data_IF_375827497998
#
_entry.id   IF_375827497998
#
_cell.length_a   1.000
_cell.length_b   1.000
_cell.length_c   1.000
_cell.angle_alpha   90.00
_cell.angle_beta   90.00
_cell.angle_gamma   90.00
#
_symmetry.space_group_name_H-M   'P 1'
#
loop_
_entity.id
_entity.type
_entity.pdbx_description
1 polymer ?
#
# COMPACT_ATOMS: atom_id res chain seq x y z
N UNK A 1 41.74 32.22 -14.22
CA UNK A 1 43.12 33.07 -13.34
C UNK A 1 43.43 32.04 -12.26
N UNK A 2 43.81 30.73 -12.83
CA UNK A 2 45.74 31.16 -12.47
C UNK A 2 46.54 31.45 -10.97
N UNK A 3 47.09 29.84 -10.75
CA UNK A 3 47.28 29.58 -9.48
C UNK A 3 48.74 30.49 -8.86
N UNK A 4 49.41 30.67 -7.82
CA UNK A 4 50.30 29.19 -8.13
C UNK A 4 50.73 28.24 -6.36
N UNK A 5 51.12 27.15 -6.79
CA UNK A 5 52.39 26.21 -6.08
C UNK A 5 53.04 27.12 -5.72
N UNK A 6 53.60 27.00 -4.31
CA UNK A 6 55.57 26.93 -4.17
C UNK A 6 55.65 25.92 -3.19
N UNK A 7 56.45 24.92 -3.58
CA UNK A 7 57.62 24.37 -2.42
C UNK A 7 58.95 25.18 -2.35
N UNK A 8 59.06 25.05 -1.00
CA UNK A 8 60.77 25.63 -1.02
C UNK A 8 61.08 24.70 0.41
N UNK A 9 62.47 24.31 -0.47
CA UNK A 9 63.25 23.14 0.54
C UNK A 9 64.35 23.97 0.96
N UNK A 10 64.81 23.28 2.13
CA UNK A 10 65.91 23.01 3.09
C UNK A 10 66.58 24.48 3.30
N UNK A 11 66.66 24.89 4.69
CA UNK A 11 68.30 25.10 5.15
C UNK A 11 68.31 24.82 6.56
N UNK A 12 69.21 24.57 6.94
CA UNK A 12 69.69 23.77 8.48
C UNK A 12 69.90 25.09 8.97
N UNK A 13 69.40 25.00 10.69
CA UNK A 13 69.76 26.04 11.51
C UNK A 13 69.24 26.47 12.76
N UNK A 14 70.11 24.95 13.51
CA UNK A 14 69.46 25.16 15.08
C UNK A 14 69.39 26.33 15.36
N UNK A 15 68.61 26.69 16.12
CA UNK A 15 68.41 27.24 17.99
C UNK A 15 66.87 27.99 18.17
N UNK A 16 66.91 27.02 19.13
CA UNK A 16 65.65 27.61 20.00
C UNK A 16 64.01 27.22 19.73
N UNK A 17 63.61 26.37 20.45
CA UNK A 17 61.92 26.05 20.27
C UNK A 17 61.32 26.87 21.04
N UNK A 18 60.70 27.72 20.52
CA UNK A 18 59.40 28.45 21.04
C UNK A 18 58.69 27.97 20.60
N UNK A 19 57.95 27.20 21.73
CA UNK A 19 56.35 26.67 20.57
C UNK A 19 55.42 27.23 21.22
N UNK A 20 55.12 28.37 20.03
CA UNK A 20 54.26 29.01 20.01
C UNK A 20 52.48 28.33 19.83
N UNK A 21 51.88 27.62 20.72
CA UNK A 21 50.57 26.59 20.79
C UNK A 21 49.46 27.34 19.64
N UNK A 22 49.64 27.70 18.17
CA UNK A 22 48.72 27.87 17.86
C UNK A 22 47.29 27.41 18.00
N UNK A 23 46.55 27.55 19.22
CA UNK A 23 45.08 26.92 19.33
C UNK A 23 44.43 27.24 18.42
N UNK A 24 44.64 26.04 17.27
CA UNK A 24 43.29 26.21 16.55
C UNK A 24 41.82 26.42 16.93
N UNK A 25 41.22 27.71 17.05
CA UNK A 25 40.36 27.72 18.10
C UNK A 25 38.67 27.50 16.77
N UNK A 26 38.78 26.02 17.44
CA UNK A 26 37.66 25.26 16.64
C UNK A 26 36.39 26.28 16.39
N UNK A 27 35.97 26.59 15.58
CA UNK A 27 34.63 27.48 15.83
C UNK A 27 33.45 26.94 16.14
N UNK A 28 32.72 27.05 17.82
CA UNK A 28 32.02 25.76 18.07
C UNK A 28 30.85 26.39 17.79
N UNK A 29 29.70 25.78 17.12
CA UNK A 29 28.53 26.53 16.70
C UNK A 29 26.96 25.92 18.35
N UNK A 30 26.87 26.63 19.02
CA UNK A 30 25.54 26.29 19.78
C UNK A 30 24.96 25.08 18.80
N UNK A 31 23.94 24.30 19.94
CA UNK A 31 22.86 23.51 18.90
C UNK A 31 21.89 24.52 18.75
N UNK A 32 20.90 23.74 17.75
CA UNK A 32 19.89 24.39 17.03
C UNK A 32 18.42 24.03 18.11
N UNK A 33 18.76 22.98 19.14
CA UNK A 33 17.65 22.58 19.80
C UNK A 33 17.87 21.59 20.68
N UNK A 34 16.88 21.20 21.72
CA UNK A 34 17.88 20.44 22.89
C UNK A 34 18.55 18.97 22.54
N UNK A 35 19.48 19.14 22.97
CA UNK A 35 20.29 17.71 22.95
C UNK A 35 19.49 16.41 23.95
N UNK A 36 19.85 14.91 23.49
CA UNK A 36 18.73 13.76 23.98
C UNK A 36 19.12 13.86 24.73
N UNK A 37 19.98 13.71 25.79
CA UNK A 37 20.19 13.57 27.31
C UNK A 37 20.74 14.57 28.56
N UNK A 38 20.27 15.86 27.49
CA UNK A 38 20.18 17.37 28.40
C UNK A 38 19.68 17.10 29.71
N UNK A 39 18.40 16.15 29.78
CA UNK A 39 17.31 16.23 31.20
C UNK A 39 17.87 15.07 32.08
N UNK A 40 19.23 14.11 31.84
CA UNK A 40 19.50 13.38 32.90
C UNK A 40 20.35 13.66 33.71
N UNK A 41 19.97 14.44 35.24
CA UNK A 41 21.06 14.84 36.03
C UNK A 41 22.47 13.66 36.49
N UNK A 42 23.66 14.44 35.95
CA UNK A 42 24.40 13.77 36.17
C UNK A 42 25.12 14.11 37.24
N UNK A 43 24.77 14.61 38.60
CA UNK A 43 25.34 14.79 40.10
C UNK A 43 25.53 13.71 41.03
N UNK A 44 24.39 12.60 40.78
CA UNK A 44 24.38 11.43 41.02
C UNK A 44 23.78 9.95 40.57
N UNK A 45 24.69 9.69 39.68
CA UNK A 45 24.51 8.64 38.38
C UNK A 45 24.61 7.86 38.99
N UNK A 46 25.18 7.11 40.24
CA UNK A 46 25.19 6.01 40.75
C UNK A 46 23.16 5.68 41.43
N UNK A 47 22.80 6.81 41.53
CA UNK A 47 21.45 6.40 42.42
C UNK A 47 20.41 6.44 40.79
N UNK A 48 20.68 6.96 39.73
CA UNK A 48 19.56 6.66 38.63
C UNK A 48 19.65 5.07 38.58
N UNK A 49 18.42 5.09 38.24
CA UNK A 49 17.65 4.08 37.38
C UNK A 49 18.10 3.05 36.29
N UNK A 50 19.20 2.08 36.08
CA UNK A 50 19.37 1.52 34.59
C UNK A 50 18.67 0.83 34.26
N UNK A 51 19.13 0.51 33.05
CA UNK A 51 18.21 -0.19 31.80
C UNK A 51 18.22 -1.52 32.39
N UNK A 52 19.16 -2.31 32.70
CA UNK A 52 19.39 -3.68 33.31
C UNK A 52 18.78 -4.69 31.88
N UNK A 53 18.35 -4.44 30.85
CA UNK A 53 17.89 -4.81 30.01
C UNK A 53 17.92 -4.26 28.46
N UNK A 54 18.43 -5.38 27.48
CA UNK A 54 18.38 -4.58 26.24
C UNK A 54 16.85 -4.45 25.55
N UNK A 55 15.66 -5.26 26.01
CA UNK A 55 14.77 -4.51 25.36
C UNK A 55 13.80 -3.58 26.52
N UNK A 56 14.12 -2.93 27.56
CA UNK A 56 14.03 -2.10 28.36
C UNK A 56 14.31 -0.52 27.36
N UNK A 57 15.76 -0.65 27.06
CA UNK A 57 16.57 0.15 26.35
C UNK A 57 15.70 0.51 25.27
N UNK A 58 15.86 -0.88 24.28
CA UNK A 58 15.20 -0.72 23.16
C UNK A 58 13.73 -0.06 22.95
N UNK A 59 12.77 -0.30 23.95
CA UNK A 59 11.17 0.13 24.16
C UNK A 59 11.42 1.95 24.16
N UNK A 60 12.59 2.25 24.66
CA UNK A 60 12.78 3.84 24.70
C UNK A 60 13.68 4.37 23.50
N UNK A 61 14.24 3.77 23.22
CA UNK A 61 14.70 4.34 21.76
C UNK A 61 14.06 4.31 20.88
N UNK A 62 13.16 3.26 20.44
CA UNK A 62 12.01 3.36 19.37
C UNK A 62 11.62 4.93 18.62
N UNK A 63 10.48 5.25 19.89
CA UNK A 63 9.71 6.15 19.99
C UNK A 63 10.68 7.84 19.75
N UNK A 64 12.04 7.49 20.76
CA UNK A 64 12.97 8.74 20.40
C UNK A 64 13.57 8.52 18.95
N UNK A 65 13.72 7.76 17.79
CA UNK A 65 13.94 7.50 16.48
C UNK A 65 12.78 7.99 15.72
N UNK A 66 11.76 8.04 16.08
CA UNK A 66 10.35 8.66 15.45
C UNK A 66 9.96 9.71 15.81
N UNK A 67 10.80 10.19 16.84
CA UNK A 67 10.42 11.85 17.07
C UNK A 67 10.86 12.99 16.31
N UNK A 68 10.64 13.90 15.90
CA UNK A 68 11.09 14.85 14.73
C UNK A 68 12.38 15.45 15.68
N UNK A 69 13.35 15.76 15.29
CA UNK A 69 14.63 16.25 15.46
C UNK A 69 14.85 17.33 14.35
N UNK A 70 15.90 18.33 14.89
CA UNK A 70 16.50 18.94 14.34
C UNK A 70 17.46 18.76 13.65
N UNK A 71 18.41 17.45 13.51
CA UNK A 71 19.26 17.96 13.06
C UNK A 71 18.89 15.99 11.57
N UNK A 72 19.92 16.21 10.71
CA UNK A 72 19.50 15.00 9.70
C UNK A 72 19.01 13.81 10.19
N UNK A 73 17.89 13.63 9.42
CA UNK A 73 17.56 11.89 9.93
C UNK A 73 17.67 11.06 9.16
N UNK A 74 17.32 9.79 9.11
CA UNK A 74 17.13 8.55 7.77
C UNK A 74 15.49 9.03 7.47
N UNK A 75 14.81 9.33 8.43
CA UNK A 75 13.02 9.78 7.77
C UNK A 75 13.09 11.17 6.71
N UNK A 76 13.97 11.85 7.21
CA UNK A 76 14.05 13.21 6.16
C UNK A 76 14.31 12.88 4.58
N UNK A 77 15.37 11.55 4.50
CA UNK A 77 15.35 11.12 2.97
C UNK A 77 14.88 10.16 2.41
N UNK A 78 14.77 9.13 3.12
CA UNK A 78 13.73 7.44 2.62
C UNK A 78 12.01 7.63 3.68
N UNK A 79 12.05 8.24 4.53
CA UNK A 79 10.47 8.76 5.13
C UNK A 79 9.36 9.08 3.66
N UNK A 80 8.25 8.07 3.76
CA UNK A 80 7.42 9.57 2.95
C UNK A 80 6.61 10.00 3.21
N UNK A 81 7.31 11.18 2.32
CA UNK A 81 6.49 12.42 2.66
C UNK A 81 5.09 12.36 2.61
N UNK A 82 3.99 12.41 3.90
CA UNK A 82 2.50 13.12 4.37
C UNK A 82 2.44 14.73 4.36
N UNK A 83 1.58 14.78 2.96
CA UNK A 83 0.98 16.21 3.11
C UNK A 83 0.66 16.67 4.25
N UNK A 84 0.99 17.51 5.36
CA UNK A 84 0.42 17.94 6.36
C UNK A 84 -0.82 18.15 6.65
N UNK A 85 -1.67 18.64 5.77
CA UNK A 85 -3.16 18.41 5.55
C UNK A 85 -4.09 17.20 5.76
N UNK A 86 -4.88 17.24 7.17
CA UNK A 86 -5.33 16.01 7.44
C UNK A 86 -6.14 15.57 6.66
N UNK A 87 -5.97 13.96 6.27
CA UNK A 87 -6.65 13.44 5.29
C UNK A 87 -8.28 13.12 5.44
N UNK A 88 -9.03 13.80 4.37
CA UNK A 88 -10.53 14.06 5.09
C UNK A 88 -11.40 12.44 4.55
N UNK A 89 -12.33 11.79 5.70
CA UNK A 89 -12.98 10.97 5.95
C UNK A 89 -14.45 11.34 4.88
N UNK A 90 -14.66 10.44 3.99
CA UNK A 90 -15.39 10.26 3.02
C UNK A 90 -16.72 9.30 3.51
N UNK A 91 -16.44 8.80 4.40
CA UNK A 91 -17.05 7.16 4.77
C UNK A 91 -18.74 7.60 5.23
N UNK A 92 -19.40 6.60 5.92
CA UNK A 92 -20.46 6.49 6.54
C UNK A 92 -20.28 6.75 7.95
N UNK A 93 -20.79 7.63 9.19
CA UNK A 93 -20.85 8.18 10.24
C UNK A 93 -20.27 6.40 11.44
N UNK A 94 -19.62 6.59 12.42
CA UNK A 94 -19.22 5.56 13.19
C UNK A 94 -20.65 5.28 13.92
N UNK A 95 -20.88 3.72 14.17
CA UNK A 95 -21.79 3.63 15.07
C UNK A 95 -22.00 3.92 16.41
N UNK A 96 -22.83 4.54 16.95
CA UNK A 96 -22.86 4.84 18.28
C UNK A 96 -22.87 3.49 19.13
N UNK A 97 -22.00 3.40 20.19
CA UNK A 97 -22.22 2.40 21.09
C UNK A 97 -22.11 2.67 22.54
N UNK A 98 -22.88 2.35 23.67
CA UNK A 98 -22.70 2.76 24.73
C UNK A 98 -21.19 2.19 25.52
N UNK A 99 -20.35 2.84 25.52
CA UNK A 99 -19.35 2.10 26.19
C UNK A 99 -19.20 1.48 27.02
N UNK A 100 -19.79 1.70 28.36
CA UNK A 100 -20.07 1.48 29.49
C UNK A 100 -20.80 0.09 29.73
N UNK A 101 -21.82 0.17 29.02
CA UNK A 101 -22.50 -1.42 28.89
C UNK A 101 -21.87 -2.28 27.95
N UNK A 102 -21.08 -1.83 27.48
CA UNK A 102 -20.20 -3.06 26.38
C UNK A 102 -19.02 -3.44 27.37
N UNK A 103 -18.12 -2.48 28.23
CA UNK A 103 -17.55 -2.75 29.04
C UNK A 103 -17.75 -3.91 30.53
N UNK A 104 -19.11 -3.50 30.82
CA UNK A 104 -19.87 -4.71 31.73
C UNK A 104 -19.88 -5.78 30.89
N UNK A 105 -20.56 -5.59 30.13
CA UNK A 105 -20.66 -7.15 29.29
C UNK A 105 -19.52 -7.89 29.15
N UNK A 106 -18.41 -7.04 28.80
CA UNK A 106 -16.71 -8.12 28.03
C UNK A 106 -16.69 -8.78 29.97
N UNK A 107 -16.62 -7.67 31.04
CA UNK A 107 -16.49 -8.29 32.23
C UNK A 107 -16.86 -9.40 32.84
N UNK A 108 -18.40 -9.62 32.62
CA UNK A 108 -18.52 -10.51 32.96
C UNK A 108 -18.38 -11.63 32.31
N UNK A 109 -18.29 -11.91 30.75
CA UNK A 109 -17.93 -12.57 29.91
C UNK A 109 -16.23 -13.41 30.29
N UNK A 110 -15.53 -12.51 30.94
CA UNK A 110 -14.32 -12.53 31.09
C UNK A 110 -13.93 -13.38 32.58
N UNK A 111 -14.69 -12.64 34.06
CA UNK A 111 -14.84 -13.57 34.59
C UNK A 111 -15.39 -14.65 34.98
N UNK A 112 -16.73 -15.24 34.07
CA UNK A 112 -17.23 -16.60 33.80
C UNK A 112 -16.25 -17.50 33.25
N UNK A 113 -15.47 -16.96 31.86
CA UNK A 113 -14.27 -17.94 31.57
C UNK A 113 -13.30 -18.15 32.60
N UNK A 114 -12.92 -16.95 33.25
CA UNK A 114 -11.89 -17.30 34.20
C UNK A 114 -12.52 -18.02 35.32
N UNK A 115 -13.39 -18.36 35.83
CA UNK A 115 -14.33 -18.82 36.54
C UNK A 115 -14.07 -20.59 36.01
N UNK A 116 -14.09 -20.79 35.08
CA UNK A 116 -14.25 -22.46 34.37
C UNK A 116 -12.30 -22.53 34.81
N UNK A 117 -12.59 -23.78 35.92
CA UNK A 117 -11.38 -24.52 35.91
C UNK A 117 -10.83 -25.41 34.65
N UNK A 118 -11.44 -25.79 33.89
CA UNK A 118 -11.52 -26.66 32.50
C UNK A 118 -10.51 -25.64 31.60
N UNK A 119 -11.46 -24.39 31.39
CA UNK A 119 -10.23 -23.56 30.73
C UNK A 119 -8.76 -23.15 31.04
N UNK A 120 -8.99 -23.13 33.01
CA UNK A 120 -7.37 -22.37 33.42
C UNK A 120 -6.55 -23.73 32.96
N UNK A 121 -6.85 -25.14 33.28
CA UNK A 121 -6.29 -26.13 32.82
C UNK A 121 -5.67 -26.45 31.70
N UNK A 122 -6.69 -26.15 30.49
CA UNK A 122 -6.06 -26.13 29.33
C UNK A 122 -5.37 -24.70 28.96
N UNK A 123 -5.06 -23.97 29.46
CA UNK A 123 -4.34 -22.87 29.06
C UNK A 123 -2.89 -22.90 29.89
N UNK A 124 -3.13 -23.71 30.79
CA UNK A 124 -1.68 -24.08 31.59
C UNK A 124 -1.26 -25.27 30.99
N UNK A 125 -1.54 -26.38 30.56
CA UNK A 125 -1.44 -27.48 29.68
C UNK A 125 -1.01 -27.10 28.07
N UNK A 126 -1.28 -26.07 27.71
CA UNK A 126 -1.16 -25.18 26.24
C UNK A 126 -2.09 -26.28 25.29
N UNK A 127 -3.13 -26.80 25.68
CA UNK A 127 -4.10 -27.44 25.48
C UNK A 127 -5.46 -26.92 24.36
N UNK A 128 -5.65 -25.63 25.18
CA UNK A 128 -6.91 -24.65 24.61
C UNK A 128 -6.58 -24.24 23.42
N UNK A 129 -7.90 -24.28 22.71
CA UNK A 129 -8.12 -23.96 20.92
C UNK A 129 -9.36 -22.68 20.97
N UNK A 130 -8.85 -21.78 19.98
CA UNK A 130 -9.85 -20.55 20.00
C UNK A 130 -10.73 -21.26 18.94
N UNK A 131 -11.92 -20.85 18.86
CA UNK A 131 -12.64 -20.76 17.28
C UNK A 131 -12.67 -19.90 16.64
N UNK A 132 -12.13 -20.25 15.50
CA UNK A 132 -11.68 -18.97 14.27
C UNK A 132 -12.52 -18.14 14.10
N UNK A 133 -13.59 -18.94 13.44
CA UNK A 133 -14.78 -18.60 12.56
C UNK A 133 -15.59 -17.58 13.64
N UNK A 134 -15.64 -17.64 15.00
CA UNK A 134 -16.37 -16.73 15.76
C UNK A 134 -15.73 -15.69 16.21
N UNK A 135 -14.15 -15.78 16.19
CA UNK A 135 -13.19 -14.54 16.15
C UNK A 135 -13.01 -13.81 15.08
N UNK A 136 -13.49 -14.14 13.65
CA UNK A 136 -13.62 -13.95 12.49
C UNK A 136 -14.91 -12.77 12.75
N UNK A 137 -15.68 -13.43 12.91
CA UNK A 137 -17.29 -12.72 12.80
C UNK A 137 -17.05 -11.58 14.11
N UNK A 138 -16.51 -11.65 15.29
CA UNK A 138 -16.16 -10.50 15.80
C UNK A 138 -15.32 -9.43 15.31
N UNK A 139 -14.63 -10.05 14.94
CA UNK A 139 -13.67 -8.88 14.13
C UNK A 139 -14.26 -8.32 13.35
N UNK A 140 -14.76 -8.61 12.42
CA UNK A 140 -15.53 -7.94 11.15
C UNK A 140 -16.41 -6.97 11.63
N UNK A 141 -17.04 -7.46 12.80
CA UNK A 141 -18.34 -6.12 13.68
C UNK A 141 -17.26 -5.14 14.18
N UNK A 142 -16.46 -5.17 14.94
CA UNK A 142 -15.50 -4.46 15.79
C UNK A 142 -14.43 -3.72 15.37
N UNK A 143 -13.16 -3.71 15.08
CA UNK A 143 -12.04 -3.59 14.38
C UNK A 143 -11.49 -4.17 12.95
N UNK A 144 -12.59 -4.61 12.43
CA UNK A 144 -12.27 -5.24 11.27
C UNK A 144 -11.95 -4.56 9.63
N UNK A 145 -13.03 -3.09 10.31
CA UNK A 145 -13.58 -2.07 9.38
C UNK A 145 -11.93 -1.21 9.24
N UNK A 146 -11.27 -0.95 10.41
CA UNK A 146 -9.87 -0.50 10.65
C UNK A 146 -8.54 -0.86 10.13
N UNK A 147 -8.73 -2.10 10.10
CA UNK A 147 -7.36 -2.98 9.62
C UNK A 147 -7.65 -3.38 8.00
N UNK A 148 -9.33 -3.36 7.69
CA UNK A 148 -9.03 -3.01 6.39
C UNK A 148 -9.02 -1.59 5.44
N UNK A 149 -9.02 -0.71 6.14
CA UNK A 149 -8.92 0.76 5.78
C UNK A 149 -7.36 1.07 6.10
N UNK A 150 -6.30 0.37 7.07
CA UNK A 150 -5.10 0.55 7.19
C UNK A 150 -4.58 -0.65 5.99
N UNK A 151 -4.99 -1.64 5.84
CA UNK A 151 -4.56 -2.14 4.60
C UNK A 151 -4.83 -1.56 2.85
N UNK A 152 -5.89 -1.24 2.63
CA UNK A 152 -6.23 -0.31 1.42
C UNK A 152 -5.35 0.82 1.74
N UNK A 153 -5.01 1.64 2.46
CA UNK A 153 -3.84 2.71 2.55
C UNK A 153 -2.41 1.85 2.20
N UNK A 154 -1.98 0.79 3.14
CA UNK A 154 -0.86 -0.13 2.69
C UNK A 154 -1.01 -0.15 1.14
N UNK A 155 -2.02 -0.52 0.08
CA UNK A 155 -1.95 -1.03 -0.97
C UNK A 155 -1.95 0.17 -1.64
N UNK A 156 -2.13 1.12 -0.83
CA UNK A 156 -2.14 2.64 -2.01
C UNK A 156 -3.56 3.03 -2.66
N UNK A 157 -4.68 2.68 -2.39
CA UNK A 157 -5.75 1.92 -3.25
C UNK A 157 -6.88 4.24 -2.90
N UNK A 158 -6.70 4.42 -1.76
CA UNK A 158 -6.99 5.79 -1.46
C UNK A 158 -6.76 7.09 -2.34
N UNK A 159 -4.88 6.94 -2.47
CA UNK A 159 -4.66 7.47 -3.20
C UNK A 159 -4.58 7.49 -4.70
N UNK A 160 -4.76 6.44 -4.85
CA UNK A 160 -5.31 6.02 -6.49
C UNK A 160 -7.05 6.81 -6.75
N UNK A 161 -7.65 5.99 -5.78
CA UNK A 161 -8.72 6.30 -6.28
C UNK A 161 -10.05 7.54 -5.93
N UNK A 162 -9.28 7.97 -4.72
CA UNK A 162 -9.91 9.14 -3.72
C UNK A 162 -8.71 10.58 -3.91
N UNK A 163 -7.60 10.60 -4.65
CA UNK A 163 -6.55 11.09 -4.42
C UNK A 163 -6.23 12.03 -2.98
N UNK A 164 -6.20 10.67 -1.83
CA UNK A 164 -5.55 10.26 -0.44
C UNK A 164 -7.18 10.79 0.16
N UNK A 165 -8.30 10.99 -0.16
CA UNK A 165 -9.08 10.89 0.64
C UNK A 165 -9.68 9.55 1.41
N UNK A 166 -9.95 9.23 2.51
CA UNK A 166 -10.26 8.20 3.28
C UNK A 166 -11.28 7.78 3.81
N UNK A 167 -11.74 6.23 4.13
CA UNK A 167 -13.09 6.50 4.53
C UNK A 167 -13.03 4.54 5.09
N UNK A 168 -13.78 4.22 6.42
CA UNK A 168 -13.89 3.24 6.87
C UNK A 168 -14.72 2.25 5.99
N UNK A 169 -14.90 1.20 5.97
CA UNK A 169 -16.19 0.13 5.20
C UNK A 169 -16.29 -0.34 6.32
N UNK A 170 -17.55 0.30 6.45
CA UNK A 170 -18.57 -0.16 7.74
C UNK A 170 -19.12 -1.57 7.17
N UNK A 171 -19.57 -1.17 5.72
CA UNK A 171 -20.20 -2.86 5.67
C UNK A 171 -19.44 -3.83 5.03
N UNK A 172 -19.54 -4.86 5.67
CA UNK A 172 -18.89 -6.12 5.62
C UNK A 172 -19.38 -6.49 4.18
N UNK A 173 -18.59 -6.25 2.68
CA UNK A 173 -18.75 -6.75 1.84
C UNK A 173 -18.42 -8.07 1.35
N UNK A 174 -19.11 -9.23 0.83
CA UNK A 174 -18.17 -10.45 0.74
C UNK A 174 -18.77 -10.88 -0.87
N UNK A 175 -17.38 -11.18 -1.09
CA UNK A 175 -17.48 -11.53 -2.74
C UNK A 175 -17.02 -13.13 -3.29
N UNK A 176 -17.28 -13.40 -3.50
CA UNK A 176 -17.11 -15.09 -4.00
C UNK A 176 -17.79 -15.14 -5.48
N UNK A 177 -15.72 -15.73 -6.26
CA UNK A 177 -16.35 -16.43 -7.31
C UNK A 177 -16.47 -17.74 -7.38
N UNK A 178 -17.82 -18.26 -8.29
CA UNK A 178 -18.10 -19.47 -8.59
C UNK A 178 -17.05 -20.59 -9.56
N UNK A 179 -16.25 -21.27 -8.74
CA UNK A 179 -15.16 -21.91 -10.18
C UNK A 179 -15.96 -23.18 -9.73
N UNK A 180 -16.51 -23.72 -10.77
CA UNK A 180 -17.26 -25.00 -11.54
C UNK A 180 -18.75 -24.76 -10.78
N UNK A 181 -19.18 -26.23 -10.66
CA UNK A 181 -20.18 -26.36 -9.48
C UNK A 181 -20.33 -26.13 -8.31
N UNK A 182 -19.05 -26.33 -7.41
CA UNK A 182 -18.99 -26.87 -5.85
C UNK A 182 -17.93 -25.49 -5.63
N UNK A 183 -16.95 -25.52 -6.13
CA UNK A 183 -16.14 -24.39 -5.24
C UNK A 183 -16.19 -23.00 -5.54
N UNK A 184 -16.02 -22.04 -4.40
CA UNK A 184 -16.15 -20.82 -4.08
C UNK A 184 -14.88 -20.36 -3.71
N UNK A 185 -14.06 -19.31 -4.53
CA UNK A 185 -13.34 -18.79 -4.10
C UNK A 185 -13.36 -17.36 -3.85
N UNK A 186 -13.30 -17.25 -2.08
CA UNK A 186 -13.54 -15.92 -1.72
C UNK A 186 -12.59 -14.83 -2.14
N UNK A 187 -13.27 -13.50 -2.39
CA UNK A 187 -11.91 -12.19 -2.39
C UNK A 187 -12.06 -11.39 -1.05
N UNK A 188 -10.83 -11.76 -0.57
CA UNK A 188 -11.00 -10.38 0.88
C UNK A 188 -10.38 -9.26 0.41
N UNK A 189 -8.80 -8.61 1.17
CA UNK A 189 -7.93 -7.75 1.01
C UNK A 189 -7.00 -7.89 -0.06
N UNK A 190 -7.06 -7.99 -0.67
CA UNK A 190 -5.47 -8.39 -1.46
C UNK A 190 -5.17 -9.87 -1.80
N UNK A 191 -5.92 -11.28 -1.07
CA UNK A 191 -5.80 -12.25 -1.96
C UNK A 191 -5.37 -12.37 -3.15
N UNK A 192 -4.69 -13.09 -3.64
CA UNK A 192 -4.26 -13.81 -5.67
C UNK A 192 -5.61 -14.16 -5.34
N UNK A 193 -6.26 -13.98 -6.86
CA UNK A 193 -7.60 -14.50 -7.49
C UNK A 193 -7.18 -14.22 -8.93
N UNK A 194 -7.00 -15.79 -9.80
CA UNK A 194 -6.74 -16.03 -11.41
C UNK A 194 -7.66 -15.55 -12.24
N UNK A 195 -7.28 -14.81 -13.25
CA UNK A 195 -8.67 -14.55 -14.65
C UNK A 195 -9.24 -15.51 -14.99
N UNK A 196 -9.28 -17.18 -14.68
CA UNK A 196 -9.25 -18.22 -15.08
C UNK A 196 -11.28 -18.38 -13.93
N UNK A 197 -10.74 -18.54 -12.65
CA UNK A 197 -11.96 -17.95 -11.34
C UNK A 197 -12.13 -17.07 -11.80
N UNK A 198 -11.42 -15.50 -12.11
CA UNK A 198 -12.43 -14.67 -12.13
C UNK A 198 -12.93 -14.64 -13.78
N UNK A 199 -13.53 -15.73 -14.27
CA UNK A 199 -14.07 -15.39 -15.51
C UNK A 199 -15.52 -14.76 -15.89
N UNK A 200 -16.12 -15.31 -14.90
CA UNK A 200 -17.40 -14.80 -14.60
C UNK A 200 -17.96 -14.00 -13.48
N UNK A 201 -19.09 -13.31 -13.26
CA UNK A 201 -19.31 -12.16 -12.42
C UNK A 201 -19.45 -13.18 -10.90
N UNK A 202 -19.13 -12.24 -10.24
CA UNK A 202 -19.04 -12.89 -8.85
C UNK A 202 -20.34 -12.94 -7.73
N UNK A 203 -20.39 -13.86 -6.60
CA UNK A 203 -21.65 -13.93 -6.04
C UNK A 203 -21.36 -12.79 -5.04
N UNK A 204 -22.18 -11.48 -4.85
CA UNK A 204 -21.80 -10.69 -3.89
C UNK A 204 -23.05 -10.25 -2.76
N UNK A 205 -22.81 -10.45 -1.50
CA UNK A 205 -23.48 -10.62 -0.16
C UNK A 205 -22.88 -9.26 0.40
N UNK A 206 -23.91 -8.56 1.23
CA UNK A 206 -24.22 -7.57 1.80
C UNK A 206 -25.20 -7.30 3.05
N UNK A 207 -24.97 -6.92 4.06
CA UNK A 207 -26.03 -6.76 5.21
C UNK A 207 -26.51 -5.24 4.87
N UNK A 208 -27.69 -5.06 4.42
CA UNK A 208 -28.41 -3.73 3.95
C UNK A 208 -29.73 -3.84 4.21
N UNK A 209 -30.30 -2.52 4.60
CA UNK A 209 -31.64 -2.40 5.52
C UNK A 209 -32.58 -2.08 4.17
N UNK A 210 -34.03 -2.77 4.84
CA UNK A 210 -34.89 -2.72 3.62
C UNK A 210 -34.82 -1.36 2.93
N UNK A 211 -35.05 -0.92 1.32
CA UNK A 211 -35.79 0.18 0.92
C UNK A 211 -34.22 0.70 0.59
N UNK A 212 -33.19 0.51 1.18
CA UNK A 212 -31.83 0.98 0.98
C UNK A 212 -31.40 0.71 -0.41
N UNK A 213 -30.50 1.88 -0.94
CA UNK A 213 -30.75 1.63 -2.55
C UNK A 213 -28.76 2.03 -2.69
N UNK A 214 -28.01 0.63 -3.25
CA UNK A 214 -26.59 0.87 -3.21
C UNK A 214 -26.53 0.56 -5.19
N UNK A 215 -24.96 1.46 -4.99
CA UNK A 215 -24.22 0.94 -6.14
C UNK A 215 -22.93 0.09 -5.66
N UNK A 216 -22.50 -1.11 -6.82
CA UNK A 216 -21.46 -1.66 -6.92
C UNK A 216 -20.52 -1.36 -7.94
N UNK A 217 -19.21 -1.26 -7.96
CA UNK A 217 -18.47 -1.11 -8.65
C UNK A 217 -16.66 -1.66 -8.83
N UNK A 218 -16.71 -2.26 -10.07
CA UNK A 218 -14.88 -3.05 -9.90
C UNK A 218 -14.31 -1.96 -10.68
N UNK A 219 -13.49 -1.72 -10.50
CA UNK A 219 -12.35 -0.95 -10.92
C UNK A 219 -10.88 -1.78 -11.02
N UNK A 220 -9.98 -1.89 -12.37
CA UNK A 220 -9.08 -1.91 -12.03
C UNK A 220 -7.32 -0.74 -12.40
N UNK A 221 -6.99 -0.66 -11.02
CA UNK A 221 -6.21 0.44 -10.74
C UNK A 221 -5.05 0.16 -11.97
N UNK A 222 -4.33 -0.54 -12.03
CA UNK A 222 -3.22 -1.09 -12.38
C UNK A 222 -3.54 -1.40 -14.15
N UNK A 223 -4.48 -1.64 -14.76
CA UNK A 223 -4.98 -2.56 -15.76
C UNK A 223 -4.65 -1.32 -16.84
N UNK A 224 -4.56 0.01 -17.12
CA UNK A 224 -4.92 0.57 -18.21
C UNK A 224 -3.58 0.54 -18.92
N UNK A 225 -3.92 0.54 -20.35
CA UNK A 225 -2.56 0.15 -21.42
C UNK A 225 -1.96 1.04 -21.77
N UNK A 226 -2.62 2.80 -21.88
CA UNK A 226 -2.30 3.81 -22.70
C UNK A 226 -1.76 5.08 -21.66
N UNK A 227 -3.06 5.31 -20.58
CA UNK A 227 -2.60 6.29 -19.48
C UNK A 227 -2.57 5.86 -18.20
N UNK A 228 -1.16 6.21 -17.26
CA UNK A 228 -0.92 5.78 -16.13
C UNK A 228 -2.32 5.88 -15.09
N UNK A 229 -2.91 7.16 -15.37
CA UNK A 229 -3.86 7.58 -13.96
C UNK A 229 -5.10 7.26 -14.22
N UNK A 230 -5.58 6.47 -15.26
CA UNK A 230 -6.85 5.88 -15.95
C UNK A 230 -6.85 4.46 -15.37
N UNK A 231 -8.25 3.99 -14.98
CA UNK A 231 -8.62 2.97 -14.63
C UNK A 231 -9.45 2.04 -15.44
N UNK A 232 -9.71 1.26 -15.44
CA UNK A 232 -10.32 0.46 -16.46
C UNK A 232 -11.83 -0.01 -15.30
N UNK A 233 -13.29 -0.06 -16.09
CA UNK A 233 -14.50 -0.50 -15.37
C UNK A 233 -14.79 -1.71 -15.74
N UNK A 234 -14.41 -2.61 -14.58
CA UNK A 234 -14.59 -4.25 -15.15
C UNK A 234 -16.38 -4.36 -15.24
N UNK A 235 -17.05 -3.43 -14.12
CA UNK A 235 -18.35 -4.06 -13.53
C UNK A 235 -18.89 -2.77 -12.79
N UNK A 236 -20.46 -2.21 -13.47
CA UNK A 236 -21.23 -1.52 -12.45
C UNK A 236 -22.47 -1.50 -12.62
N UNK A 237 -22.99 -1.81 -11.76
CA UNK A 237 -24.15 -2.00 -11.10
C UNK A 237 -24.87 -0.62 -10.12
N UNK A 238 -26.08 -0.01 -10.58
CA UNK A 238 -26.65 0.72 -9.86
C UNK A 238 -28.07 0.80 -9.33
N UNK A 239 -28.15 1.51 -8.65
CA UNK A 239 -29.76 1.47 -7.83
C UNK A 239 -30.03 -0.36 -7.83
N UNK A 240 -29.39 -1.02 -6.70
CA UNK A 240 -29.62 -1.90 -6.22
C UNK A 240 -30.31 -2.15 -5.16
N UNK A 241 -32.07 -2.40 -4.91
CA UNK A 241 -32.65 -2.42 -3.61
C UNK A 241 -32.21 -3.53 -2.72
N UNK A 242 -31.81 -3.26 -1.70
CA UNK A 242 -31.26 -3.82 -0.43
C UNK A 242 -30.15 -4.81 -1.23
N UNK A 243 -30.16 -5.67 -0.85
CA UNK A 243 -29.04 -6.91 -1.32
C UNK A 243 -29.38 -7.37 -2.51
N UNK A 244 -30.39 -7.05 -3.25
CA UNK A 244 -30.51 -8.08 -4.40
C UNK A 244 -29.54 -7.52 -5.50
N UNK A 245 -28.05 -8.16 -6.19
CA UNK A 245 -27.42 -7.50 -6.72
C UNK A 245 -27.83 -7.72 -8.66
N UNK A 246 -29.17 -8.77 -8.69
CA UNK A 246 -28.98 -9.28 -9.89
C UNK A 246 -30.43 -8.29 -9.64
N UNK A 247 -31.24 -7.57 -9.08
CA UNK A 247 -32.30 -6.37 -9.49
C UNK A 247 -31.69 -4.89 -9.57
N UNK A 248 -30.42 -5.03 -9.59
CA UNK A 248 -29.92 -3.52 -9.55
C UNK A 248 -30.14 -3.33 -11.38
N UNK A 249 -29.98 -2.03 -11.77
CA UNK A 249 -29.59 -1.79 -13.42
C UNK A 249 -28.36 -1.60 -13.55
N UNK A 250 -27.71 -2.50 -14.36
CA UNK A 250 -26.75 -2.96 -14.86
C UNK A 250 -26.19 -2.01 -16.37
N UNK A 251 -25.54 -1.24 -15.53
CA UNK A 251 -24.98 0.24 -16.13
C UNK A 251 -23.54 -0.15 -16.90
N UNK A 252 -22.87 -1.05 -16.73
CA UNK A 252 -21.46 -1.51 -17.40
C UNK A 252 -21.46 -2.99 -17.21
N UNK A 253 -21.42 -3.94 -18.64
CA UNK A 253 -21.30 -5.62 -18.20
C UNK A 253 -20.05 -5.80 -17.64
N UNK A 254 -20.59 -7.45 -16.51
CA UNK A 254 -19.14 -7.78 -16.31
C UNK A 254 -18.15 -7.78 -17.06
N UNK A 255 -16.63 -7.58 -17.12
CA UNK A 255 -15.36 -7.67 -18.43
C UNK A 255 -14.63 -8.39 -17.05
N UNK A 256 -14.38 -9.90 -17.48
CA UNK A 256 -13.09 -10.47 -16.94
C UNK A 256 -12.10 -9.94 -16.50
N UNK A 257 -10.84 -9.92 -15.76
CA UNK A 257 -9.44 -9.41 -15.94
C UNK A 257 -8.62 -9.60 -16.59
N UNK A 258 -7.81 -8.52 -17.53
CA UNK A 258 -7.53 -8.68 -18.64
C UNK A 258 -5.75 -8.47 -18.14
N UNK A 259 -5.05 -8.50 -16.82
CA UNK A 259 -3.56 -8.36 -16.74
C UNK A 259 -2.78 -8.77 -17.69
N UNK A 260 -2.11 -7.74 -18.62
CA UNK A 260 -1.15 -8.24 -19.62
C UNK A 260 0.04 -9.15 -18.75
N UNK A 261 0.51 -10.08 -20.29
CA UNK A 261 1.84 -10.67 -19.62
C UNK A 261 3.10 -9.50 -19.72
N UNK A 262 3.62 -9.82 -18.34
CA UNK A 262 4.59 -9.26 -17.66
C UNK A 262 4.87 -8.33 -17.36
N UNK A 263 2.95 -7.54 -17.07
CA UNK A 263 2.68 -5.85 -16.25
C UNK A 263 3.13 -6.45 -14.86
N UNK A 264 2.88 -7.87 -14.07
CA UNK A 264 2.82 -7.80 -13.19
C UNK A 264 1.31 -8.21 -12.32
N UNK A 265 1.40 -7.72 -11.01
CA UNK A 265 0.11 -7.93 -10.07
C UNK A 265 -0.77 -7.07 -10.08
N UNK A 266 -2.09 -6.84 -10.82
CA UNK A 266 -3.26 -6.23 -10.91
C UNK A 266 -3.67 -5.59 -9.63
N UNK A 267 -4.14 -4.81 -9.04
CA UNK A 267 -5.39 -4.35 -7.97
C UNK A 267 -6.27 -4.30 -8.70
N UNK A 268 -7.91 -5.28 -8.51
CA UNK A 268 -8.81 -5.19 -8.94
C UNK A 268 -9.60 -4.73 -7.44
N UNK A 269 -10.62 -4.06 -7.51
CA UNK A 269 -11.00 -2.89 -6.21
C UNK A 269 -12.85 -3.24 -6.39
N UNK A 270 -13.39 -3.76 -5.76
CA UNK A 270 -14.76 -3.52 -5.39
C UNK A 270 -15.22 -2.66 -4.83
N UNK A 271 -15.78 -1.90 -4.91
CA UNK A 271 -16.46 -0.61 -4.43
C UNK A 271 -17.88 -0.77 -3.93
N UNK A 272 -18.22 -0.60 -2.61
CA UNK A 272 -19.89 -0.43 -2.65
C UNK A 272 -20.35 0.79 -2.51
N UNK A 273 -21.03 1.84 -2.53
CA UNK A 273 -21.53 2.99 -2.17
C UNK A 273 -22.86 2.98 -1.57
N UNK A 274 -23.36 3.22 -0.44
CA UNK A 274 -24.74 3.53 -0.22
C UNK A 274 -25.23 4.42 -1.05
N UNK A 275 -26.36 5.23 -1.63
CA UNK A 275 -27.29 5.70 -2.16
C UNK A 275 -28.00 6.20 -1.17
N UNK A 276 -28.42 7.88 -1.23
CA UNK A 276 -29.67 8.61 -0.16
C UNK A 276 -30.75 8.35 -0.89
N UNK A 277 -30.84 8.28 -2.38
CA UNK A 277 -31.51 8.29 -3.26
C UNK A 277 -31.54 7.74 -4.68
N UNK A 278 -32.66 7.25 -5.68
CA UNK A 278 -32.21 6.84 -6.45
C UNK A 278 -31.76 7.79 -7.66
N UNK A 279 -30.28 7.50 -8.31
CA UNK A 279 -29.90 8.77 -9.10
C UNK A 279 -29.75 8.12 -10.86
N UNK A 280 -29.63 8.74 -11.65
CA UNK A 280 -30.42 8.71 -13.15
C UNK A 280 -28.25 8.32 -13.49
N UNK A 281 -27.71 7.38 -13.63
CA UNK A 281 -26.60 7.22 -14.19
C UNK A 281 -26.74 6.88 -15.89
N UNK A 282 -27.51 7.90 -16.64
CA UNK A 282 -27.40 7.81 -18.23
C UNK A 282 -26.43 8.41 -18.67
N UNK A 283 -25.76 8.86 -17.98
CA UNK A 283 -24.42 9.54 -18.49
C UNK A 283 -23.05 8.35 -18.61
N UNK A 284 -23.01 7.88 -17.61
CA UNK A 284 -22.39 6.45 -17.66
C UNK A 284 -22.64 5.41 -17.55
N UNK A 285 -23.98 5.70 -18.52
CA UNK A 285 -24.44 3.84 -19.49
C UNK A 285 -23.52 3.53 -20.39
N UNK A 286 -22.88 2.46 -20.28
CA UNK A 286 -22.36 2.03 -21.17
C UNK A 286 -22.97 1.03 -22.33
N UNK A 287 -22.63 0.97 -23.55
CA UNK A 287 -23.33 -0.20 -24.58
C UNK A 287 -23.16 -1.50 -23.62
N UNK A 288 -24.28 -2.61 -23.99
CA UNK A 288 -23.99 -3.81 -23.66
C UNK A 288 -24.17 -5.02 -25.13
N UNK A 289 -22.96 -5.49 -25.63
CA UNK A 289 -21.40 -5.88 -24.40
C UNK A 289 -20.88 -4.56 -24.95
N UNK A 290 -19.67 -3.81 -23.76
CA UNK A 290 -18.83 -3.02 -24.03
C UNK A 290 -17.66 -3.96 -24.02
N UNK A 291 -17.16 -3.98 -25.19
CA UNK A 291 -15.94 -4.74 -25.71
C UNK A 291 -14.43 -3.10 -25.85
N UNK A 292 -15.23 -2.39 -25.93
CA UNK A 292 -14.59 -0.86 -26.69
C UNK A 292 -13.47 -0.32 -24.79
N UNK A 293 -12.29 -0.58 -25.15
CA UNK A 293 -11.28 0.24 -23.79
C UNK A 293 -11.43 1.45 -23.70
N UNK A 294 -11.57 1.99 -24.66
CA UNK A 294 -11.53 3.46 -24.32
C UNK A 294 -13.12 3.91 -23.84
N UNK A 295 -14.32 2.75 -24.01
CA UNK A 295 -15.55 3.49 -23.39
C UNK A 295 -15.73 2.90 -22.01
N UNK A 296 -14.24 1.84 -21.61
CA UNK A 296 -14.28 1.40 -20.21
C UNK A 296 -13.05 2.02 -19.20
N UNK A 297 -12.25 3.08 -20.00
CA UNK A 297 -11.90 4.12 -19.35
C UNK A 297 -12.77 4.87 -18.19
N UNK A 298 -11.89 4.95 -17.32
CA UNK A 298 -12.53 5.38 -16.34
C UNK A 298 -11.80 6.25 -15.00
N UNK A 299 -12.15 7.33 -14.33
CA UNK A 299 -11.86 7.97 -12.67
C UNK A 299 -12.56 8.01 -11.88
N UNK A 300 -12.26 7.09 -10.89
CA UNK A 300 -13.50 6.87 -9.53
C UNK A 300 -13.71 8.22 -9.40
N UNK A 301 -12.16 8.58 -9.03
CA UNK A 301 -12.60 10.34 -8.20
C UNK A 301 -13.69 10.88 -8.61
N UNK A 302 -13.73 11.35 -10.32
CA UNK A 302 -14.37 12.10 -11.15
C UNK A 302 -15.68 11.83 -10.87
N UNK A 303 -16.48 10.89 -11.23
CA UNK A 303 -17.40 9.62 -11.04
C UNK A 303 -17.65 10.33 -9.65
N UNK A 304 -17.28 9.40 -8.37
CA UNK A 304 -17.35 10.09 -7.17
C UNK A 304 -17.59 11.44 -6.43
N UNK A 305 -16.86 12.16 -7.40
CA UNK A 305 -17.51 13.91 -7.28
C UNK A 305 -18.43 14.19 -7.75
N UNK A 306 -18.62 13.65 -8.82
CA UNK A 306 -20.02 13.94 -9.40
C UNK A 306 -21.68 13.60 -8.79
N UNK A 307 -21.04 12.69 -8.18
CA UNK A 307 -22.49 11.95 -7.53
C UNK A 307 -22.56 12.35 -5.53
N UNK A 308 -21.11 12.80 -5.21
CA UNK A 308 -21.25 12.71 -3.74
C UNK A 308 -22.00 13.48 -2.66
N UNK A 309 -22.71 13.85 -3.54
CA UNK A 309 -23.90 14.51 -2.37
C UNK A 309 -25.31 13.29 -2.33
N UNK A 310 -25.33 12.19 -3.02
CA UNK A 310 -26.65 11.11 -2.72
C UNK A 310 -25.41 10.07 -3.15
N UNK A 311 -24.19 9.62 -2.97
CA UNK A 311 -23.64 8.52 -2.91
C UNK A 311 -22.74 8.78 -1.55
N UNK A 312 -21.90 7.80 -0.75
CA UNK A 312 -21.29 7.83 0.00
C UNK A 312 -20.39 6.02 0.04
N UNK A 313 -19.81 6.11 0.13
CA UNK A 313 -18.44 4.71 0.07
C UNK A 313 -18.81 4.06 1.44
N UNK A 314 -18.88 3.02 1.39
CA UNK A 314 -19.55 1.99 2.66
C UNK A 314 -18.78 0.92 2.80
N UNK A 315 -18.55 0.19 1.55
CA UNK A 315 -17.90 -1.08 1.78
C UNK A 315 -16.53 -1.12 0.46
N UNK A 316 -15.53 -1.86 0.91
CA UNK A 316 -14.60 -2.24 0.18
C UNK A 316 -13.86 -3.68 0.13
N UNK A 317 -13.38 -4.10 -0.93
CA UNK A 317 -13.02 -6.08 -1.53
C UNK A 317 -11.68 -5.69 -2.25
N UNK A 318 -10.55 -6.23 -2.54
CA UNK A 318 -10.20 -5.97 -3.50
C UNK A 318 -9.08 -7.30 -3.45
N UNK A 319 -8.88 -7.64 -4.54
CA UNK A 319 -8.01 -8.75 -4.98
C UNK A 319 -6.83 -8.71 -5.66
N UNK A 320 -6.14 -9.56 -6.00
CA UNK A 320 -4.88 -9.32 -7.03
C UNK A 320 -4.73 -10.17 -7.92
N UNK A 321 -4.72 -9.69 -9.55
CA UNK A 321 -4.53 -10.47 -10.15
C UNK A 321 -3.08 -10.37 -11.16
N UNK A 322 -3.01 -11.89 -11.46
CA UNK A 322 -1.81 -11.78 -12.21
C UNK A 322 -2.09 -12.24 -13.77
N UNK A 323 -1.15 -12.29 -14.85
CA UNK A 323 -1.38 -13.18 -15.93
C UNK A 323 -1.71 -14.58 -15.85
N UNK A 324 -2.75 -15.33 -16.95
CA UNK A 324 -3.01 -16.75 -16.66
C UNK A 324 -3.49 -16.51 -18.71
N UNK A 325 -3.58 -18.02 -18.62
CA UNK A 325 -3.55 -18.43 -20.08
C UNK A 325 -5.26 -17.96 -20.39
N UNK A 326 -6.08 -17.62 -20.32
CA UNK A 326 -7.39 -17.53 -20.22
C UNK A 326 -7.57 -15.85 -20.83
N UNK A 327 -6.38 -14.84 -20.44
CA UNK A 327 -6.09 -13.89 -20.64
C UNK A 327 -6.32 -13.36 -21.97
N UNK A 328 -5.02 -14.32 -22.45
CA UNK A 328 -5.16 -14.74 -24.44
C UNK A 328 -6.45 -14.71 -24.86
N UNK A 329 -7.26 -15.47 -24.14
CA UNK A 329 -8.82 -15.73 -24.85
C UNK A 329 -9.98 -14.81 -24.58
N UNK A 330 -9.17 -13.52 -23.77
CA UNK A 330 -10.02 -12.29 -23.62
C UNK A 330 -9.77 -11.48 -24.81
N UNK A 331 -8.34 -11.06 -24.79
CA UNK A 331 -7.60 -10.33 -26.00
C UNK A 331 -7.98 -11.01 -27.40
N UNK A 332 -8.15 -11.63 -27.68
CA UNK A 332 -8.52 -12.13 -29.15
C UNK A 332 -9.95 -12.53 -29.19
N UNK A 333 -10.64 -12.83 -28.59
CA UNK A 333 -12.07 -12.90 -28.68
C UNK A 333 -13.02 -12.21 -28.30
N UNK A 334 -12.94 -11.54 -27.07
CA UNK A 334 -13.45 -10.52 -26.04
C UNK A 334 -13.27 -8.72 -27.05
N UNK A 335 -11.78 -8.77 -26.78
CA UNK A 335 -11.47 -6.88 -27.10
C UNK A 335 -11.44 -7.21 -28.45
N UNK A 336 -11.21 -8.64 -29.33
CA UNK A 336 -10.30 -8.82 -30.90
C UNK A 336 -9.10 -7.34 -30.79
N UNK A 337 -8.22 -8.37 -30.48
CA UNK A 337 -7.01 -7.00 -30.47
C UNK A 337 -5.82 -7.98 -29.97
N UNK A 338 -4.74 -7.94 -30.38
CA UNK A 338 -3.66 -8.16 -30.11
C UNK A 338 -3.20 -8.29 -28.70
N UNK A 339 -2.61 -9.51 -28.01
CA UNK A 339 -1.92 -9.57 -26.85
C UNK A 339 -0.63 -8.80 -26.40
N UNK A 340 -0.87 -8.02 -25.79
CA UNK A 340 0.34 -6.68 -25.25
C UNK A 340 1.07 -8.06 -24.54
N UNK A 341 2.59 -7.76 -24.38
CA UNK A 341 3.21 -8.47 -23.63
C UNK A 341 4.65 -7.30 -22.83
N UNK A 342 4.71 -7.83 -21.91
CA UNK A 342 5.91 -6.91 -21.44
C UNK A 342 7.13 -7.31 -20.45
N UNK A 343 8.43 -6.65 -20.84
CA UNK A 343 9.36 -7.14 -20.08
C UNK A 343 9.89 -6.55 -18.77
N UNK A 344 10.39 -6.63 -18.12
CA UNK A 344 11.36 -5.68 -16.72
C UNK A 344 12.88 -5.49 -17.32
N UNK A 345 12.95 -4.76 -17.59
CA UNK A 345 14.06 -4.08 -18.40
C UNK A 345 14.85 -3.36 -17.58
N UNK A 346 15.95 -3.57 -16.92
CA UNK A 346 16.59 -3.21 -15.74
C UNK A 346 17.80 -1.93 -16.21
N UNK A 347 18.05 -0.94 -15.52
CA UNK A 347 18.83 0.18 -16.41
C UNK A 347 20.59 -0.69 -16.29
N UNK A 348 20.82 -0.14 -17.59
CA UNK A 348 22.21 -0.52 -18.15
C UNK A 348 22.98 -0.20 -17.32
N UNK A 349 24.28 -1.25 -16.70
CA UNK A 349 25.23 -1.26 -15.78
C UNK A 349 25.91 -0.03 -16.12
N UNK A 350 26.31 1.42 -14.67
CA UNK A 350 27.33 1.68 -15.10
C UNK A 350 28.64 1.52 -15.16
N UNK A 351 28.75 2.33 -16.37
CA UNK A 351 30.51 2.16 -16.59
C UNK A 351 31.38 3.92 -16.98
N UNK A 352 32.23 3.79 -16.14
CA UNK A 352 32.10 5.05 -15.61
C UNK A 352 33.48 5.78 -17.75
N UNK A 353 33.75 6.69 -17.50
CA UNK A 353 33.52 7.09 -18.93
C UNK A 353 35.31 6.53 -19.13
N UNK A 354 35.39 5.79 -20.68
CA UNK A 354 36.82 5.12 -20.73
C UNK A 354 38.11 5.63 -20.54
N UNK A 355 39.03 5.55 -20.04
CA UNK A 355 40.40 5.93 -20.27
C UNK A 355 41.96 5.15 -21.54
N UNK A 356 42.15 6.41 -22.18
CA UNK A 356 43.04 5.25 -23.13
C UNK A 356 44.47 4.92 -21.91
N UNK A 357 44.98 5.00 -20.95
CA UNK A 357 45.34 4.22 -20.12
C UNK A 357 45.21 3.70 -19.04
N UNK A 358 44.27 3.01 -19.01
CA UNK A 358 43.37 2.38 -17.53
C UNK A 358 44.32 1.57 -16.84
N UNK A 359 45.16 2.92 -15.67
CA UNK A 359 46.77 2.58 -15.16
C UNK A 359 45.84 1.79 -13.78
N UNK A 360 46.49 0.53 -13.93
CA UNK A 360 46.46 -0.62 -12.82
C UNK A 360 45.22 -1.04 -13.05
N UNK A 361 44.36 -1.43 -13.98
CA UNK A 361 43.20 -1.81 -14.41
C UNK A 361 43.11 -3.05 -14.83
N UNK A 362 42.39 -4.03 -14.31
CA UNK A 362 43.01 -5.70 -15.18
C UNK A 362 42.44 -5.84 -16.46
N UNK A 363 43.16 -6.84 -17.37
CA UNK A 363 42.55 -6.89 -18.62
C UNK A 363 41.24 -6.75 -19.45
N UNK A 364 40.48 -7.37 -18.45
CA UNK A 364 39.24 -7.54 -18.25
C UNK A 364 38.42 -6.12 -18.29
N UNK A 365 39.04 -5.19 -18.36
CA UNK A 365 38.30 -3.82 -18.19
C UNK A 365 38.00 -2.92 -19.63
N UNK A 366 38.84 -3.55 -20.73
CA UNK A 366 38.47 -3.78 -22.20
C UNK A 366 37.54 -4.42 -22.72
N UNK A 367 36.84 -5.66 -21.67
CA UNK A 367 35.66 -6.04 -21.98
C UNK A 367 34.46 -5.46 -22.08
N UNK A 368 34.67 -4.46 -20.29
CA UNK A 368 33.29 -3.51 -20.14
C UNK A 368 32.76 -2.55 -21.37
N UNK A 369 33.71 -2.28 -22.47
CA UNK A 369 33.26 -1.11 -23.59
C UNK A 369 33.50 -2.06 -24.80
N UNK A 370 33.36 -3.76 -24.73
CA UNK A 370 33.22 -4.00 -25.62
C UNK A 370 31.62 -4.62 -26.28
N UNK A 371 31.50 -3.80 -27.64
CA UNK A 371 29.77 -4.56 -27.68
C UNK A 371 29.45 -6.11 -28.07
N UNK A 372 30.62 -6.80 -28.72
CA UNK A 372 30.71 -7.98 -29.42
C UNK A 372 31.57 -8.74 -28.80
N UNK A 373 31.42 -10.31 -28.84
CA UNK A 373 31.72 -11.39 -28.62
C UNK A 373 32.71 -11.77 -29.41
N UNK A 374 32.68 -11.61 -30.88
CA UNK A 374 33.22 -11.93 -31.79
C UNK A 374 34.64 -11.38 -32.46
N UNK A 375 35.14 -11.68 -33.19
CA UNK A 375 36.83 -11.48 -33.34
C UNK A 375 36.40 -10.28 -34.34
N UNK A 376 37.12 -9.42 -34.55
CA UNK A 376 36.81 -7.99 -35.16
C UNK A 376 37.98 -8.13 -36.55
N UNK A 377 38.28 -8.30 -37.59
CA UNK A 377 39.44 -7.96 -38.83
C UNK A 377 39.36 -6.32 -39.23
N UNK A 378 38.16 -5.81 -38.93
CA UNK A 378 38.95 -4.44 -40.17
C UNK A 378 38.63 -4.52 -41.59
N UNK A 379 40.10 -4.17 -41.97
CA UNK A 379 40.04 -3.76 -43.38
C UNK A 379 40.84 -5.12 -43.87
N UNK A 380 41.57 -5.91 -43.17
CA UNK A 380 41.88 -7.57 -43.61
C UNK A 380 41.09 -8.34 -44.43
#
# INVERSE_FOLDING_TARGET
MAAPWWRATLNGGRRWRAFSTSAACSRRTAPLGPMPNENIDVSNLERLEKYRSFDRYWRQAEPEARAPRWWRTYWEHFGKKSDPEDKIDIGLPPPQISRPQQLLERKQVLRELRANTEEEQAARLRTARIPLEAVQAEWERTCGPYHKQRLAEHYGLYRDLFHGATFVPRVPLRVAYAVGEEDLVPVYHGNEVTPTEASQAPEVTYEADEGSLWTLLLTNVDGHLLEPDAEYVHWLVTNIPGCRVAAGQETCPYLPPFPPRGSGFHRLVFLLFKQDKQIDFSADTRPSPCCQLTQRTFHTFDFYKQHQEAMTPAGLAFFQCCWDDAVTHVFHHLLNMREPVFEFVRPPPYHPKQKRFPHRQPLRYLDRYRDSHEPTYGIY
#
